data_IF_995050913626
#
_entry.id   IF_995050913626
#
_cell.length_a   1.000
_cell.length_b   1.000
_cell.length_c   1.000
_cell.angle_alpha   90.00
_cell.angle_beta   90.00
_cell.angle_gamma   90.00
#
_symmetry.space_group_name_H-M   'P 1'
#
loop_
_entity.id
_entity.type
_entity.pdbx_description
1 polymer ?
#
# COMPACT_ATOMS: atom_id res chain seq x y z
N UNK A 1 30.67 -38.70 71.91
CA UNK A 1 30.39 -38.05 70.07
C UNK A 1 28.70 -38.26 69.79
N UNK A 2 28.09 -37.19 69.33
CA UNK A 2 26.71 -36.88 69.24
C UNK A 2 26.75 -36.98 67.79
N UNK A 3 25.51 -37.41 67.62
CA UNK A 3 25.14 -37.72 66.21
C UNK A 3 24.27 -36.47 65.93
N UNK A 4 25.01 -35.84 64.51
CA UNK A 4 23.90 -34.83 63.90
C UNK A 4 23.46 -35.36 62.74
N UNK A 5 22.07 -34.73 63.35
CA UNK A 5 21.10 -35.42 62.46
C UNK A 5 20.51 -34.05 61.70
N UNK A 6 21.67 -34.19 60.01
CA UNK A 6 20.85 -33.40 59.09
C UNK A 6 19.56 -33.77 58.27
N UNK A 7 18.39 -32.88 59.35
CA UNK A 7 16.99 -32.71 58.78
C UNK A 7 16.85 -32.38 57.57
N UNK A 8 17.06 -33.59 55.86
CA UNK A 8 16.31 -32.90 54.72
C UNK A 8 15.29 -32.46 54.85
N UNK A 9 15.08 -30.99 55.02
CA UNK A 9 14.32 -29.65 54.31
C UNK A 9 13.75 -30.65 52.77
N UNK A 10 12.82 -31.33 52.50
CA UNK A 10 12.11 -31.01 51.71
C UNK A 10 11.32 -30.26 51.14
N UNK A 11 12.20 -29.67 50.15
CA UNK A 11 11.48 -28.57 49.43
C UNK A 11 10.41 -29.01 48.41
N UNK A 12 9.43 -28.74 48.82
CA UNK A 12 7.67 -28.52 48.23
C UNK A 12 7.70 -27.21 47.38
N UNK A 13 8.05 -27.81 46.20
CA UNK A 13 7.72 -26.68 45.09
C UNK A 13 6.12 -26.35 45.08
N UNK A 14 6.16 -25.13 45.79
CA UNK A 14 5.16 -24.62 45.99
C UNK A 14 4.18 -24.44 44.65
N UNK A 15 3.12 -24.95 44.77
CA UNK A 15 1.89 -24.78 43.51
C UNK A 15 1.53 -23.85 43.70
N UNK A 16 2.32 -22.75 42.05
CA UNK A 16 1.68 -21.55 41.59
C UNK A 16 0.39 -21.08 41.52
N UNK A 17 -0.37 -20.61 42.63
CA UNK A 17 -2.23 -20.44 42.40
C UNK A 17 -2.69 -20.38 41.07
N UNK A 18 -3.52 -20.57 40.78
CA UNK A 18 -4.26 -20.63 39.63
C UNK A 18 -4.67 -19.36 39.35
N UNK A 19 -5.12 -18.77 39.62
CA UNK A 19 -5.15 -17.04 39.51
C UNK A 19 -4.22 -16.32 39.15
N UNK A 20 -2.56 -16.65 39.53
CA UNK A 20 -1.91 -15.57 39.25
C UNK A 20 -1.31 -16.40 37.56
N UNK A 21 -1.33 -17.76 36.88
CA UNK A 21 -1.21 -18.02 35.83
C UNK A 21 -2.49 -18.03 34.88
N UNK A 22 -3.64 -16.84 35.27
CA UNK A 22 -4.32 -16.27 34.62
C UNK A 22 -3.89 -14.69 34.55
N UNK A 23 -3.50 -14.30 35.68
CA UNK A 23 -3.50 -12.55 35.59
C UNK A 23 -1.89 -12.96 34.25
N UNK A 24 -0.87 -13.55 34.80
CA UNK A 24 -0.05 -13.90 33.80
C UNK A 24 0.06 -13.93 32.24
N UNK A 25 -1.06 -15.07 32.03
CA UNK A 25 -1.43 -14.67 30.49
C UNK A 25 -2.15 -13.87 29.83
N UNK A 26 -2.84 -13.24 31.06
CA UNK A 26 -4.11 -12.28 30.68
C UNK A 26 -2.93 -11.04 30.11
N UNK A 27 -1.80 -10.46 30.98
CA UNK A 27 -0.47 -9.78 30.65
C UNK A 27 -0.23 -9.72 29.61
N UNK A 28 0.15 -11.23 29.46
CA UNK A 28 1.03 -11.51 28.07
C UNK A 28 0.41 -11.52 26.45
N UNK A 29 -1.20 -11.87 26.60
CA UNK A 29 -2.12 -11.41 25.51
C UNK A 29 -1.97 -10.12 25.15
N UNK A 30 -2.13 -8.98 26.36
CA UNK A 30 -2.39 -8.14 26.06
C UNK A 30 -1.00 -7.31 25.69
N UNK A 31 0.01 -7.74 26.18
CA UNK A 31 1.08 -7.43 25.82
C UNK A 31 1.29 -7.82 24.11
N UNK A 32 1.30 -8.82 23.67
CA UNK A 32 1.35 -9.62 22.29
C UNK A 32 0.23 -8.55 21.08
N UNK A 33 -0.76 -8.45 21.87
CA UNK A 33 -2.03 -7.52 21.27
C UNK A 33 -1.18 -5.88 20.67
N UNK A 34 -0.78 -5.67 21.84
CA UNK A 34 0.08 -4.24 21.65
C UNK A 34 0.53 -4.31 20.55
N UNK A 35 1.77 -5.31 21.02
CA UNK A 35 3.01 -5.65 19.94
C UNK A 35 2.45 -5.54 18.73
N UNK A 36 1.62 -6.27 18.52
CA UNK A 36 1.17 -6.91 16.66
C UNK A 36 -0.05 -5.21 16.72
N UNK A 37 -0.01 -4.28 17.36
CA UNK A 37 -0.69 -3.54 16.69
C UNK A 37 -0.07 -2.29 15.87
N UNK A 38 1.36 -2.25 17.31
CA UNK A 38 2.46 -1.09 17.20
C UNK A 38 2.59 -1.57 15.65
N UNK A 39 3.45 -2.81 15.65
CA UNK A 39 3.93 -2.99 13.97
C UNK A 39 2.77 -2.99 13.10
N UNK A 40 1.61 -2.98 12.93
CA UNK A 40 0.95 -2.48 11.82
C UNK A 40 0.55 -1.25 11.93
N UNK A 41 0.89 -0.61 12.77
CA UNK A 41 0.75 1.22 12.89
C UNK A 41 2.33 1.57 12.04
N UNK A 42 3.38 0.84 11.70
CA UNK A 42 5.07 1.41 11.23
C UNK A 42 4.38 1.83 10.10
N UNK A 43 4.71 2.88 9.56
CA UNK A 43 4.32 3.92 8.44
C UNK A 43 5.01 3.14 7.24
N UNK A 44 6.07 2.54 7.34
CA UNK A 44 6.26 1.38 5.93
C UNK A 44 5.05 0.66 5.49
N UNK A 45 4.37 -0.25 6.74
CA UNK A 45 3.36 -1.27 6.65
C UNK A 45 2.07 -0.60 6.33
N UNK A 46 1.52 0.58 6.95
CA UNK A 46 0.55 1.97 6.18
C UNK A 46 0.38 2.19 4.52
N UNK A 47 1.72 2.90 4.09
CA UNK A 47 2.58 2.79 3.45
C UNK A 47 2.01 2.02 2.31
N UNK A 48 2.85 0.52 2.54
CA UNK A 48 2.41 -0.35 1.60
C UNK A 48 0.93 -1.03 1.39
N UNK A 49 0.41 -1.22 2.36
CA UNK A 49 -1.87 -1.52 2.47
C UNK A 49 -2.11 -0.07 1.52
N UNK A 50 -1.50 0.94 1.51
CA UNK A 50 -1.88 2.04 1.05
C UNK A 50 -1.74 2.14 -0.59
N UNK A 51 -0.69 2.21 -0.54
CA UNK A 51 -0.32 1.69 -2.53
C UNK A 51 -0.45 0.14 -2.58
N UNK A 52 -0.87 -0.59 -1.95
CA UNK A 52 -2.22 -1.83 -2.30
C UNK A 52 -3.10 -1.73 -2.84
N UNK A 53 -4.12 -0.51 -1.80
CA UNK A 53 -5.11 -0.53 -1.92
C UNK A 53 -5.46 0.79 -2.86
N UNK A 54 -4.33 1.77 -3.72
CA UNK A 54 -4.47 2.45 -5.32
C UNK A 54 -4.72 1.36 -5.98
N UNK A 55 -3.29 0.38 -6.11
CA UNK A 55 -3.69 -0.83 -7.52
C UNK A 55 -4.96 -1.70 -7.27
N UNK A 56 -5.40 -1.76 -6.22
CA UNK A 56 -6.29 -2.89 -6.34
C UNK A 56 -7.63 -1.83 -6.66
N UNK A 57 -7.48 -0.47 -6.40
CA UNK A 57 -8.52 0.97 -7.02
C UNK A 57 -8.52 0.66 -8.34
N UNK A 58 -7.48 0.36 -9.26
CA UNK A 58 -7.09 0.68 -10.02
C UNK A 58 -8.08 -0.83 -11.20
N UNK A 59 -7.25 -1.64 -10.41
CA UNK A 59 -7.70 -3.01 -11.00
C UNK A 59 -9.31 -3.24 -10.94
N UNK A 60 -9.88 -2.48 -10.23
CA UNK A 60 -11.43 -2.61 -9.85
C UNK A 60 -12.49 -1.60 -10.62
N UNK A 61 -11.33 -0.53 -11.18
CA UNK A 61 -11.78 0.49 -12.37
C UNK A 61 -12.75 1.48 -10.66
N UNK A 62 -12.42 1.76 -9.67
CA UNK A 62 -13.07 2.11 -8.37
C UNK A 62 -12.92 3.59 -8.47
N UNK A 63 -12.90 5.19 -9.25
CA UNK A 63 -12.98 6.23 -9.11
C UNK A 63 -12.97 6.72 -7.74
N UNK A 64 -13.57 6.39 -7.12
CA UNK A 64 -14.22 6.92 -5.44
C UNK A 64 -12.86 6.48 -4.51
N UNK A 65 -12.72 4.67 -4.36
CA UNK A 65 -11.16 4.33 -3.64
C UNK A 65 -10.17 5.56 -4.34
N UNK A 66 -9.75 5.50 -5.82
CA UNK A 66 -8.18 6.05 -5.99
C UNK A 66 -8.52 7.72 -5.43
N UNK A 67 -9.71 8.21 -5.67
CA UNK A 67 -9.76 9.60 -4.88
C UNK A 67 -9.39 9.71 -3.63
N UNK A 68 -10.03 8.73 -2.90
CA UNK A 68 -9.32 8.88 -1.13
C UNK A 68 -8.38 8.52 -0.80
N UNK A 69 -7.53 8.12 -1.71
CA UNK A 69 -5.80 8.40 -1.37
C UNK A 69 -5.39 9.21 -2.57
N UNK A 70 -5.82 10.20 -2.92
CA UNK A 70 -5.23 11.16 -3.56
C UNK A 70 -5.31 12.25 -2.78
N UNK A 71 -4.27 13.28 -2.58
CA UNK A 71 -4.47 14.66 -1.99
C UNK A 71 -5.34 15.54 -2.78
N UNK A 72 -5.62 16.68 -2.26
CA UNK A 72 -6.16 17.79 -2.93
C UNK A 72 -5.31 18.67 -4.01
N UNK A 73 -3.72 18.61 -3.33
CA UNK A 73 -2.93 19.40 -3.61
C UNK A 73 -2.31 18.04 -4.52
N UNK A 74 -2.45 17.45 -5.03
CA UNK A 74 -1.83 15.98 -6.07
C UNK A 74 -1.34 17.51 -7.17
N UNK A 75 -0.27 16.78 -7.88
CA UNK A 75 -0.15 17.52 -9.13
C UNK A 75 1.26 16.66 -9.72
N UNK A 76 1.52 16.31 -10.60
CA UNK A 76 2.44 15.61 -11.43
C UNK A 76 2.98 16.43 -12.72
N UNK A 77 4.44 15.81 -13.26
CA UNK A 77 4.97 16.46 -14.84
C UNK A 77 3.86 16.64 -15.67
N UNK A 78 2.89 15.16 -15.89
CA UNK A 78 2.08 15.96 -17.01
C UNK A 78 0.32 16.75 -16.86
N UNK A 79 0.94 17.28 -15.76
CA UNK A 79 0.15 18.79 -15.14
C UNK A 79 -1.66 18.25 -14.62
N UNK A 80 -1.89 17.00 -14.38
CA UNK A 80 -3.04 16.09 -13.86
C UNK A 80 -3.33 16.92 -12.37
N UNK A 81 -4.40 16.85 -11.85
CA UNK A 81 -5.27 17.35 -10.66
C UNK A 81 -5.53 15.76 -9.97
N UNK A 82 -5.55 15.74 -8.71
CA UNK A 82 -6.04 14.29 -8.33
C UNK A 82 -7.12 13.87 -8.63
N UNK A 83 -8.32 14.57 -9.14
CA UNK A 83 -9.41 14.41 -10.20
C UNK A 83 -9.16 13.58 -11.60
N UNK A 84 -8.20 14.04 -12.03
CA UNK A 84 -7.57 13.54 -13.72
C UNK A 84 -7.07 12.01 -13.01
N UNK A 85 -5.78 12.40 -12.21
CA UNK A 85 -4.93 11.28 -12.05
C UNK A 85 -6.28 10.04 -11.32
N UNK A 86 -6.70 10.56 -10.65
CA UNK A 86 -8.55 9.16 -10.53
C UNK A 86 -9.28 8.64 -12.12
N UNK A 87 -9.70 9.93 -13.08
CA UNK A 87 -9.96 9.62 -14.07
C UNK A 87 -9.25 8.75 -14.84
N UNK A 88 -8.24 8.97 -15.32
CA UNK A 88 -7.07 8.33 -16.08
C UNK A 88 -6.44 6.98 -15.29
N UNK A 89 -6.48 6.50 -14.79
CA UNK A 89 -6.39 5.12 -13.97
C UNK A 89 -7.43 4.35 -14.17
N UNK A 90 -8.94 4.93 -13.76
CA UNK A 90 -10.08 3.98 -14.29
C UNK A 90 -10.40 4.11 -15.99
N UNK A 91 -9.98 5.20 -16.59
CA UNK A 91 -9.86 4.88 -17.93
C UNK A 91 -9.04 4.02 -18.55
N UNK A 92 -7.48 3.49 -17.90
CA UNK A 92 -6.61 3.04 -18.64
C UNK A 92 -7.39 1.58 -18.04
N UNK A 93 -8.01 1.33 -16.68
CA UNK A 93 -8.31 -0.23 -16.16
C UNK A 93 -9.57 -0.19 -16.91
N UNK A 94 -10.39 0.72 -17.78
CA UNK A 94 -11.44 0.33 -18.75
C UNK A 94 -11.31 -0.45 -19.91
N UNK A 95 -9.60 -0.65 -20.19
CA UNK A 95 -9.07 -1.20 -21.51
C UNK A 95 -9.05 -2.48 -21.16
N UNK A 96 -9.66 -3.30 -20.25
CA UNK A 96 -9.24 -4.50 -20.23
C UNK A 96 -10.71 -5.22 -19.43
N UNK A 97 -10.86 -6.46 -19.43
CA UNK A 97 -12.12 -7.44 -19.03
C UNK A 97 -11.40 -7.88 -17.62
N UNK A 98 -10.41 -7.88 -17.49
CA UNK A 98 -9.56 -8.29 -15.69
C UNK A 98 -8.23 -8.03 -16.31
N UNK A 99 -7.83 -7.38 -14.99
CA UNK A 99 -6.61 -6.78 -14.93
C UNK A 99 -5.97 -7.11 -13.32
N UNK A 100 -5.01 -7.00 -13.76
CA UNK A 100 -3.96 -7.19 -12.96
C UNK A 100 -2.79 -6.41 -12.81
N UNK A 101 -2.50 -5.50 -11.83
CA UNK A 101 -1.45 -3.86 -11.48
C UNK A 101 -0.36 -4.79 -10.18
N UNK A 102 0.76 -5.45 -10.32
CA UNK A 102 2.09 -5.82 -9.23
C UNK A 102 3.09 -4.37 -9.93
N UNK A 103 3.68 -3.81 -8.49
CA UNK A 103 4.34 -2.96 -7.97
C UNK A 103 5.98 -4.39 -7.99
N UNK A 104 6.62 -4.73 -8.79
CA UNK A 104 7.71 -5.06 -8.22
C UNK A 104 9.05 -4.83 -8.15
N UNK A 105 9.88 -5.07 -7.28
CA UNK A 105 11.04 -4.41 -6.82
C UNK A 105 10.51 -3.35 -5.72
N UNK A 106 9.02 -2.99 -5.57
CA UNK A 106 9.08 -1.79 -4.53
C UNK A 106 9.96 -1.65 -3.55
N UNK A 107 10.57 -0.28 -3.52
CA UNK A 107 11.17 0.31 -2.90
C UNK A 107 10.40 1.09 -1.68
N UNK A 108 10.51 1.25 -0.40
CA UNK A 108 9.92 2.59 0.51
C UNK A 108 11.07 3.50 1.21
N UNK A 109 10.86 4.50 1.00
CA UNK A 109 11.56 5.43 1.67
C UNK A 109 10.97 6.49 2.39
N UNK A 110 10.88 6.64 3.59
CA UNK A 110 10.54 7.42 4.03
C UNK A 110 11.48 8.85 4.84
N UNK A 111 11.18 9.89 4.62
CA UNK A 111 11.71 10.99 5.14
C UNK A 111 11.31 12.27 6.02
N UNK A 112 10.60 12.09 6.97
CA UNK A 112 9.48 12.45 8.38
C UNK A 112 8.40 12.23 7.82
N UNK A 113 7.37 13.82 7.04
CA UNK A 113 6.01 14.00 6.53
C UNK A 113 5.87 13.30 5.10
N UNK A 114 7.25 12.81 4.38
CA UNK A 114 7.33 12.25 3.21
C UNK A 114 7.86 10.79 3.13
N UNK A 115 6.99 10.19 2.10
CA UNK A 115 7.59 9.06 1.86
C UNK A 115 7.40 8.88 0.02
N UNK A 116 8.43 7.79 -0.44
CA UNK A 116 8.20 7.54 -1.33
C UNK A 116 8.49 5.72 -1.82
N UNK A 117 7.36 5.11 -2.51
CA UNK A 117 7.36 4.10 -3.20
C UNK A 117 7.70 3.93 -4.53
N UNK A 118 9.04 2.97 -4.38
CA UNK A 118 9.57 3.39 -6.36
C UNK A 118 8.84 1.61 -6.56
N UNK A 119 9.07 1.65 -7.83
CA UNK A 119 8.62 0.48 -8.23
C UNK A 119 8.54 0.39 -9.50
N UNK A 120 8.99 -1.18 -10.29
CA UNK A 120 8.92 -1.34 -11.62
C UNK A 120 6.93 -1.97 -11.68
N UNK A 121 6.04 -1.12 -12.54
CA UNK A 121 4.34 -1.83 -12.62
C UNK A 121 4.81 -3.24 -13.97
N UNK A 122 4.03 -4.06 -13.51
CA UNK A 122 3.51 -5.20 -14.30
C UNK A 122 2.55 -5.01 -14.17
N UNK A 123 1.62 -5.06 -15.77
CA UNK A 123 0.39 -5.12 -15.95
C UNK A 123 0.00 -6.26 -16.34
N UNK A 124 -0.93 -7.23 -16.37
CA UNK A 124 -1.58 -8.85 -16.89
C UNK A 124 -2.67 -8.97 -16.97
N UNK A 125 -3.45 -9.51 -17.29
CA UNK A 125 -5.13 -9.58 -17.53
C UNK A 125 -5.39 -9.54 -19.17
N UNK A 126 -6.66 -9.75 -19.07
CA UNK A 126 -7.45 -10.01 -20.41
C UNK A 126 -7.52 -8.37 -21.39
N UNK A 127 -6.76 -7.60 -22.30
CA UNK A 127 -7.58 -6.48 -22.56
C UNK A 127 -8.78 -6.49 -23.52
N UNK A 128 -9.43 -5.77 -24.05
CA UNK A 128 -10.46 -4.61 -24.43
C UNK A 128 -9.41 -4.44 -25.73
N UNK A 129 -9.67 -5.31 -27.04
CA UNK A 129 -9.28 -4.51 -28.01
C UNK A 129 -7.56 -4.20 -27.92
N UNK A 130 -7.11 -3.22 -29.38
CA UNK A 130 -5.74 -2.84 -29.74
C UNK A 130 -5.65 -2.43 -28.61
N UNK A 131 -6.19 -1.26 -28.08
CA UNK A 131 -5.85 0.12 -27.50
C UNK A 131 -5.38 -0.39 -26.14
N UNK A 132 -5.91 -1.68 -25.15
CA UNK A 132 -5.94 -2.28 -24.19
C UNK A 132 -4.40 -3.09 -24.15
N UNK A 133 -4.28 -4.02 -25.13
CA UNK A 133 -3.27 -4.28 -25.62
C UNK A 133 -1.85 -3.62 -26.05
N UNK A 134 -1.99 -2.77 -26.60
CA UNK A 134 -1.17 -1.20 -26.62
C UNK A 134 -0.37 -0.52 -24.76
N UNK A 135 -1.50 -0.72 -24.16
CA UNK A 135 -1.37 0.23 -22.93
C UNK A 135 -0.84 -1.10 -22.15
N UNK A 136 -0.60 -2.27 -22.06
CA UNK A 136 -0.52 -3.28 -21.67
C UNK A 136 1.08 -3.28 -21.68
N UNK A 137 1.79 -3.51 -23.12
CA UNK A 137 2.21 -3.61 -24.10
C UNK A 137 3.68 -2.04 -23.26
N UNK A 138 3.29 -1.09 -23.57
CA UNK A 138 4.01 0.13 -23.04
C UNK A 138 4.49 0.16 -21.69
N UNK A 139 3.60 -0.10 -20.62
CA UNK A 139 3.86 -0.09 -19.75
C UNK A 139 5.06 -1.13 -19.10
N UNK A 140 4.76 -2.72 -19.58
CA UNK A 140 5.27 -3.73 -18.70
C UNK A 140 6.77 -3.26 -19.81
N UNK A 141 6.93 -2.82 -21.10
CA UNK A 141 8.66 -2.13 -21.44
C UNK A 141 8.93 -1.25 -20.65
N UNK A 142 8.86 -0.60 -19.96
CA UNK A 142 8.95 0.77 -18.99
C UNK A 142 10.02 0.31 -17.99
N UNK A 143 11.77 0.27 -18.52
CA UNK A 143 12.51 -0.17 -17.87
C UNK A 143 12.61 0.61 -16.86
N UNK A 144 12.37 1.93 -16.50
CA UNK A 144 12.57 2.95 -15.75
C UNK A 144 10.91 2.96 -14.38
N UNK A 145 11.34 2.92 -13.30
CA UNK A 145 11.16 2.49 -12.41
C UNK A 145 9.14 3.53 -12.15
N UNK A 146 8.45 3.43 -11.60
CA UNK A 146 7.11 4.45 -11.05
C UNK A 146 7.65 4.79 -9.77
N UNK A 147 7.37 6.17 -9.53
CA UNK A 147 7.98 6.74 -8.45
C UNK A 147 6.73 7.87 -7.88
N UNK A 148 6.31 6.81 -6.47
CA UNK A 148 4.99 7.63 -5.76
C UNK A 148 5.16 8.42 -4.82
N UNK A 149 5.10 9.32 -5.09
CA UNK A 149 5.34 10.04 -3.50
C UNK A 149 4.03 10.79 -2.70
N UNK A 150 3.95 9.97 -1.34
CA UNK A 150 3.05 10.34 -0.49
C UNK A 150 3.15 11.35 0.38
N UNK A 151 2.37 12.07 0.73
CA UNK A 151 2.56 13.17 2.26
C UNK A 151 1.72 12.74 3.06
N UNK A 152 1.83 12.86 4.09
CA UNK A 152 1.59 13.02 5.75
C UNK A 152 0.60 13.85 5.61
N UNK A 153 -0.51 14.32 5.41
CA UNK A 153 -1.46 15.15 5.38
C UNK A 153 -1.91 15.19 6.85
N UNK A 154 -1.89 14.18 7.72
CA UNK A 154 -3.14 13.88 9.17
C UNK A 154 -1.64 13.22 10.26
N UNK A 155 -1.93 13.62 11.38
CA UNK A 155 -1.29 13.20 12.35
C UNK A 155 -1.52 11.68 12.79
N UNK A 156 -2.40 10.87 12.43
CA UNK A 156 -3.01 9.90 12.39
C UNK A 156 -2.15 9.09 11.84
N UNK A 157 -1.92 7.39 11.72
CA UNK A 157 -1.43 6.49 10.76
C UNK A 157 -1.75 6.33 9.48
N UNK A 158 -2.91 6.83 9.29
CA UNK A 158 -3.62 6.77 7.85
C UNK A 158 -3.53 8.00 7.31
N UNK A 159 -2.93 9.02 7.79
CA UNK A 159 -2.91 10.20 7.11
C UNK A 159 -2.05 10.33 5.66
N UNK A 160 -1.57 9.32 5.53
CA UNK A 160 -0.96 9.25 4.03
C UNK A 160 -1.54 9.48 2.91
N UNK A 161 -1.78 10.63 1.89
CA UNK A 161 -1.86 10.95 0.39
C UNK A 161 -1.31 10.73 -0.33
N UNK A 162 -1.43 10.25 -1.88
CA UNK A 162 -0.92 10.26 -2.80
C UNK A 162 -0.80 11.68 -3.26
N UNK A 163 0.74 12.69 -3.79
CA UNK A 163 0.91 13.68 -4.05
C UNK A 163 1.41 14.20 -5.32
N UNK A 164 1.95 12.70 -5.77
CA UNK A 164 2.42 12.71 -6.66
C UNK A 164 2.71 10.94 -7.28
N UNK A 165 2.58 10.71 -9.05
CA UNK A 165 2.95 9.79 -9.49
C UNK A 165 3.74 10.83 -10.95
N UNK A 166 5.15 9.63 -10.93
CA UNK A 166 5.98 9.84 -12.01
C UNK A 166 6.91 8.75 -12.51
N UNK A 167 6.93 9.13 -13.78
CA UNK A 167 7.60 7.98 -14.46
C UNK A 167 8.49 8.50 -15.91
N UNK A 168 10.40 8.57 -15.67
CA UNK A 168 10.85 9.50 -16.52
C UNK A 168 11.03 8.52 -17.86
N UNK A 169 10.71 7.80 -18.07
CA UNK A 169 10.31 6.91 -19.06
C UNK A 169 9.20 6.99 -20.06
N UNK A 170 8.53 7.98 -19.75
CA UNK A 170 6.93 8.42 -20.24
C UNK A 170 7.45 9.95 -20.46
N UNK A 171 6.67 10.64 -21.70
CA UNK A 171 6.54 11.80 -22.33
C UNK A 171 6.13 12.40 -21.36
N UNK A 172 6.13 14.33 -21.62
CA UNK A 172 5.41 14.99 -20.50
C UNK A 172 4.31 14.88 -21.09
N UNK A 173 3.72 14.99 -22.49
CA UNK A 173 2.34 15.25 -23.25
C UNK A 173 1.70 13.79 -22.83
N UNK A 174 2.01 13.00 -22.87
CA UNK A 174 1.33 11.36 -22.52
C UNK A 174 0.62 11.25 -23.93
N UNK A 175 1.95 11.44 -24.79
CA UNK A 175 0.72 11.19 -26.55
C UNK A 175 0.01 11.99 -26.31
N UNK A 176 -0.25 13.37 -25.87
CA UNK A 176 -1.38 13.45 -26.39
C UNK A 176 -2.74 13.08 -25.66
N UNK A 177 -2.26 12.02 -24.50
CA UNK A 177 -3.75 11.72 -23.82
C UNK A 177 -4.40 12.95 -22.87
N UNK A 178 -5.60 13.34 -22.90
CA UNK A 178 -6.33 13.70 -21.85
C UNK A 178 -7.39 12.78 -21.43
N UNK A 179 -7.48 13.39 -19.97
CA UNK A 179 -8.48 12.50 -18.95
C UNK A 179 -9.60 12.26 -19.59
N UNK A 180 -10.20 11.12 -19.49
CA UNK A 180 -11.59 10.72 -20.44
C UNK A 180 -11.47 10.35 -21.48
N UNK A 181 -10.50 10.25 -22.24
CA UNK A 181 -10.64 10.53 -23.21
C UNK A 181 -10.61 8.80 -23.71
N UNK A 182 -10.44 7.63 -23.36
CA UNK A 182 -10.75 6.34 -23.34
C UNK A 182 -12.00 6.00 -23.46
N UNK A 183 -12.93 7.01 -22.26
CA UNK A 183 -14.13 6.82 -22.11
C UNK A 183 -15.00 7.30 -23.29
N UNK A 184 -14.81 8.55 -23.30
CA UNK A 184 -15.10 8.97 -24.77
C UNK A 184 -14.99 8.14 -26.08
N UNK A 185 -13.87 7.43 -26.71
CA UNK A 185 -13.82 7.15 -27.30
C UNK A 185 -14.53 5.72 -27.68
N UNK A 186 -15.01 5.06 -26.20
CA UNK A 186 -16.11 3.78 -26.23
C UNK A 186 -16.98 4.31 -26.49
N UNK A 187 -17.78 5.35 -25.89
CA UNK A 187 -18.96 6.10 -26.22
C UNK A 187 -19.17 6.36 -27.65
N UNK A 188 -17.92 6.47 -28.39
CA UNK A 188 -18.14 6.98 -29.96
C UNK A 188 -18.58 8.48 -29.88
N UNK A 189 -18.08 9.29 -29.50
CA UNK A 189 -17.96 10.84 -28.98
C UNK A 189 -16.34 11.38 -29.51
#
# INVERSE_FOLDING_TARGET
>A
MPDVNLSRRDFQPGRVPRSYVLILGSIALGAALIGALALQLRPSVVLAKKQASLLDGIERRSHPRIQRLVAEDYGDRWGFQGEDLATTMVDAGGQFLALVVKAEDAQVRIEGSRATITGRLVISGKPVGPLGQEVMKQINRLKEPFVFTWEKKHFLPGGWLLVRVDNAALPEDLYGYEPGDFGRAMRGE
#
